data_IF_342701359930
#
_entry.id   IF_342701359930
#
_cell.length_a   1.000
_cell.length_b   1.000
_cell.length_c   1.000
_cell.angle_alpha   90.00
_cell.angle_beta   90.00
_cell.angle_gamma   90.00
#
_symmetry.space_group_name_H-M   'P 1'
#
loop_
_entity.id
_entity.type
_entity.pdbx_description
1 polymer ?
#
# COMPACT_ATOMS: atom_id res chain seq x y z
N UNK A 1 -0.35 17.91 -14.96
CA UNK A 1 0.57 17.37 -13.65
C UNK A 1 0.62 15.79 -13.92
N UNK A 2 1.19 15.48 -15.27
CA UNK A 2 1.18 13.72 -14.72
C UNK A 2 1.54 13.33 -13.29
N UNK A 3 1.07 13.18 -11.74
CA UNK A 3 1.84 12.24 -11.07
C UNK A 3 2.63 11.51 -11.43
N UNK A 4 3.93 11.45 -11.54
CA UNK A 4 4.99 9.90 -11.80
C UNK A 4 4.75 8.97 -10.86
N UNK A 5 5.51 8.25 -10.84
CA UNK A 5 5.28 7.07 -9.86
C UNK A 5 6.72 7.16 -8.64
N UNK A 6 6.11 7.04 -7.53
CA UNK A 6 6.70 7.02 -6.08
C UNK A 6 6.55 6.21 -4.82
N UNK A 7 7.05 6.14 -3.97
CA UNK A 7 7.22 4.86 -3.04
C UNK A 7 5.97 4.70 -2.52
N UNK A 8 4.94 5.70 -2.26
CA UNK A 8 4.18 5.73 -1.96
C UNK A 8 2.86 5.52 -2.15
N UNK A 9 3.12 5.62 -3.51
CA UNK A 9 2.22 4.86 -4.78
C UNK A 9 2.18 3.47 -4.94
N UNK A 10 3.71 3.15 -5.31
CA UNK A 10 4.40 1.51 -4.99
C UNK A 10 3.94 0.67 -3.82
N UNK A 11 4.02 1.67 -2.47
CA UNK A 11 3.05 0.72 -1.53
C UNK A 11 1.60 0.68 -1.69
N UNK A 12 0.72 1.51 -2.30
CA UNK A 12 -0.77 1.90 -2.22
C UNK A 12 -1.18 0.59 -3.16
N UNK A 13 -0.41 0.40 -4.91
CA UNK A 13 -0.72 -0.91 -5.56
C UNK A 13 -0.57 -1.59 -4.81
N UNK A 14 0.66 -2.09 -3.88
CA UNK A 14 0.41 -3.50 -3.08
C UNK A 14 -0.28 -3.57 -1.68
N UNK A 15 -0.93 -2.77 -1.64
CA UNK A 15 -1.78 -3.08 -0.31
C UNK A 15 -3.05 -3.07 -0.98
N UNK A 16 -3.53 -2.35 -2.32
CA UNK A 16 -4.16 -2.62 -3.09
C UNK A 16 -4.58 -4.26 -3.56
N UNK A 17 -3.47 -3.94 -4.45
CA UNK A 17 -3.88 -5.52 -5.01
C UNK A 17 -3.31 -6.75 -3.84
N UNK A 18 -2.98 -6.61 -2.68
CA UNK A 18 -3.44 -8.14 -1.39
C UNK A 18 -4.53 -7.87 -1.32
N UNK A 19 -5.48 -6.83 -0.98
CA UNK A 19 -6.75 -6.52 -0.39
C UNK A 19 -7.79 -7.24 -1.72
N UNK A 20 -7.53 -7.23 -2.44
CA UNK A 20 -8.28 -7.53 -3.81
C UNK A 20 -8.22 -8.73 -3.62
N UNK A 21 -6.52 -9.73 -4.19
CA UNK A 21 -6.27 -10.88 -3.44
C UNK A 21 -6.89 -11.85 -2.90
N UNK A 22 -6.69 -11.17 -1.48
CA UNK A 22 -7.55 -11.78 -0.30
C UNK A 22 -9.29 -12.40 -0.54
N UNK A 23 -9.90 -10.87 -1.12
CA UNK A 23 -11.16 -11.04 -1.26
C UNK A 23 -11.38 -12.10 -2.24
N UNK A 24 -10.47 -11.98 -3.53
CA UNK A 24 -10.90 -13.55 -4.33
C UNK A 24 -10.71 -14.59 -3.98
N UNK A 25 -9.29 -14.94 -2.87
CA UNK A 25 -9.15 -16.19 -2.27
C UNK A 25 -10.04 -16.63 -1.29
N UNK A 26 -11.08 -15.46 -0.80
CA UNK A 26 -12.08 -15.75 0.01
C UNK A 26 -13.22 -16.32 -0.73
N UNK A 27 -13.32 -15.73 -2.26
CA UNK A 27 -14.59 -16.14 -2.89
C UNK A 27 -14.32 -17.51 -3.66
N UNK A 28 -12.63 -17.91 -3.30
CA UNK A 28 -12.68 -19.14 -4.42
C UNK A 28 -11.63 -19.02 -5.29
N UNK A 29 -11.61 -17.95 -5.76
CA UNK A 29 -10.99 -17.40 -6.70
C UNK A 29 -9.33 -17.44 -6.63
N UNK A 30 -8.98 -18.46 -6.15
CA UNK A 30 -7.23 -18.38 -5.93
C UNK A 30 -6.39 -18.30 -7.19
N UNK A 31 -6.70 -19.02 -8.27
CA UNK A 31 -5.80 -18.69 -9.39
C UNK A 31 -6.10 -17.10 -9.57
N UNK A 32 -6.63 -16.67 -9.43
CA UNK A 32 -7.13 -15.44 -10.28
C UNK A 32 -6.32 -14.07 -8.93
N UNK A 33 -6.34 -14.72 -7.53
CA UNK A 33 -5.73 -13.95 -6.41
C UNK A 33 -4.31 -14.23 -6.99
N UNK A 34 -3.34 -14.95 -7.66
CA UNK A 34 -2.15 -15.62 -8.00
C UNK A 34 -2.16 -14.55 -8.80
N UNK A 35 -2.79 -14.55 -10.03
CA UNK A 35 -2.39 -13.34 -11.44
C UNK A 35 -2.48 -12.28 -11.10
N UNK A 36 -2.99 -11.86 -10.13
CA UNK A 36 -3.00 -10.28 -9.85
C UNK A 36 -2.08 -9.88 -8.90
N UNK A 37 -1.26 -11.07 -8.41
CA UNK A 37 0.07 -10.57 -7.79
C UNK A 37 0.85 -10.85 -8.71
N UNK A 38 1.30 -11.60 -9.41
CA UNK A 38 2.25 -11.67 -10.91
C UNK A 38 2.01 -10.80 -12.14
N UNK A 39 0.67 -10.07 -12.16
CA UNK A 39 0.24 -8.70 -13.14
C UNK A 39 0.66 -7.89 -12.48
N UNK A 40 1.03 -7.36 -11.20
CA UNK A 40 2.01 -6.42 -10.29
C UNK A 40 3.06 -6.70 -10.17
N UNK A 41 3.55 -7.78 -9.93
CA UNK A 41 5.49 -8.04 -9.98
C UNK A 41 5.68 -7.63 -11.30
N UNK A 42 5.18 -8.18 -12.37
CA UNK A 42 5.71 -8.00 -14.13
C UNK A 42 5.27 -6.56 -14.13
N UNK A 43 4.26 -5.90 -13.74
CA UNK A 43 4.50 -4.50 -14.13
C UNK A 43 5.43 -3.80 -13.23
N UNK A 44 5.81 -3.93 -12.01
CA UNK A 44 6.93 -3.23 -10.80
C UNK A 44 8.53 -3.98 -12.24
N UNK A 45 8.79 -5.20 -12.47
CA UNK A 45 9.61 -5.42 -13.18
C UNK A 45 10.39 -5.51 -14.11
N UNK A 46 9.15 -5.32 -15.22
CA UNK A 46 9.31 -4.26 -16.30
C UNK A 46 9.20 -3.38 -16.91
N UNK A 47 7.54 -2.93 -16.84
CA UNK A 47 8.01 -1.38 -17.24
C UNK A 47 8.11 -0.26 -15.82
N UNK A 48 8.60 -0.71 -15.03
CA UNK A 48 8.99 0.47 -13.75
C UNK A 48 10.30 -0.21 -13.27
N UNK A 49 10.76 -1.15 -14.19
CA UNK A 49 12.35 -1.85 -13.43
C UNK A 49 13.35 -0.38 -13.66
N UNK A 50 13.50 0.68 -14.66
CA UNK A 50 14.34 2.04 -15.21
C UNK A 50 14.05 2.74 -13.47
N UNK A 51 13.03 3.04 -13.07
CA UNK A 51 12.55 4.02 -12.35
C UNK A 51 12.75 3.11 -11.10
N UNK A 52 12.50 1.73 -10.67
CA UNK A 52 13.07 0.97 -9.18
C UNK A 52 14.44 1.05 -9.38
N UNK A 53 15.25 1.05 -10.33
CA UNK A 53 16.63 0.74 -10.09
C UNK A 53 17.04 2.32 -10.18
N UNK A 54 16.56 3.30 -10.39
CA UNK A 54 17.05 4.67 -10.59
C UNK A 54 16.78 5.03 -8.88
N UNK A 55 15.56 4.23 -7.99
CA UNK A 55 15.99 4.51 -6.47
C UNK A 55 16.09 3.74 -5.72
N UNK A 56 17.24 3.00 -6.71
CA UNK A 56 18.02 2.35 -5.15
C UNK A 56 17.48 0.74 -5.12
N UNK A 57 16.36 0.37 -6.20
CA UNK A 57 15.50 -0.82 -5.70
C UNK A 57 14.90 -0.77 -4.48
N UNK A 58 14.96 -2.05 -3.93
CA UNK A 58 13.90 -2.29 -3.30
C UNK A 58 14.87 -2.25 -1.84
N UNK A 59 15.93 -2.15 -1.81
CA UNK A 59 16.70 -1.16 -0.29
C UNK A 59 16.23 0.06 -0.62
N UNK A 60 16.27 1.06 -1.58
CA UNK A 60 15.72 2.35 -1.48
C UNK A 60 14.65 2.35 -1.46
N UNK A 61 13.32 1.68 -1.52
CA UNK A 61 11.78 1.51 -0.55
C UNK A 61 12.46 1.24 0.83
N UNK A 62 13.15 0.08 1.47
CA UNK A 62 13.44 0.10 2.61
C UNK A 62 14.27 1.30 3.71
N UNK A 63 14.82 1.88 2.93
CA UNK A 63 15.57 3.02 3.16
C UNK A 63 14.49 4.20 2.91
N UNK A 64 13.76 4.37 2.51
CA UNK A 64 13.14 5.61 2.18
C UNK A 64 11.87 5.81 3.47
N UNK A 65 11.23 4.05 3.74
CA UNK A 65 10.32 4.00 4.90
C UNK A 65 11.23 4.04 6.22
N UNK A 66 12.43 3.14 6.68
CA UNK A 66 13.01 3.66 7.95
C UNK A 66 13.64 4.66 8.24
N UNK A 67 14.23 5.56 6.89
CA UNK A 67 14.65 7.21 6.90
C UNK A 67 13.60 7.87 7.88
N UNK A 68 12.38 7.84 7.71
CA UNK A 68 10.93 8.30 8.13
C UNK A 68 11.01 8.14 9.40
N UNK A 69 11.46 6.78 9.82
CA UNK A 69 11.20 6.19 11.38
C UNK A 69 12.57 7.17 12.83
N UNK A 70 13.35 7.79 11.96
CA UNK A 70 14.31 8.32 12.91
C UNK A 70 15.34 9.16 13.33
N UNK A 71 14.05 9.97 12.59
CA UNK A 71 14.26 11.78 13.25
C UNK A 71 13.41 11.50 14.67
N UNK A 72 14.03 12.02 15.78
CA UNK A 72 13.23 12.18 16.91
C UNK A 72 12.95 13.83 16.35
N UNK A 73 11.63 14.20 15.34
CA UNK A 73 11.37 15.21 15.43
C UNK A 73 10.33 15.64 17.10
N UNK A 74 10.73 16.35 17.35
CA UNK A 74 10.17 17.41 18.74
C UNK A 74 9.54 18.47 17.85
N UNK A 75 8.64 18.21 17.45
CA UNK A 75 7.64 19.08 16.98
C UNK A 75 6.33 18.19 16.75
N UNK A 76 5.50 18.54 17.73
CA UNK A 76 3.90 19.28 17.96
C UNK A 76 2.76 18.74 17.52
N UNK A 77 2.39 17.52 17.91
CA UNK A 77 1.24 17.70 18.75
C UNK A 77 0.15 17.15 17.83
N UNK A 78 -0.61 17.77 16.45
CA UNK A 78 -1.91 18.28 15.98
C UNK A 78 -2.06 17.18 14.90
N UNK A 79 -1.06 16.63 14.18
CA UNK A 79 -0.99 15.68 12.89
C UNK A 79 -1.61 14.16 13.39
N UNK A 80 -1.23 13.95 14.50
CA UNK A 80 -1.12 12.68 15.48
C UNK A 80 -2.47 12.46 15.83
N UNK A 81 -3.54 13.62 15.76
CA UNK A 81 -4.77 13.64 16.17
C UNK A 81 -5.70 13.09 15.55
N UNK A 82 -5.16 13.59 13.86
CA UNK A 82 -6.53 13.82 12.88
C UNK A 82 -6.23 12.06 12.16
N UNK A 83 -4.95 11.35 12.35
CA UNK A 83 -4.58 10.18 11.37
C UNK A 83 -5.50 9.11 12.96
N UNK A 84 -5.14 9.65 14.54
CA UNK A 84 -6.07 8.50 15.45
C UNK A 84 -7.28 8.39 14.99
N UNK A 85 -7.98 9.88 14.34
CA UNK A 85 -9.72 9.59 14.14
C UNK A 85 -9.52 8.86 12.93
N UNK A 86 -8.70 9.14 11.76
CA UNK A 86 -9.37 7.81 10.69
C UNK A 86 -9.15 6.68 11.09
N UNK A 87 -8.46 6.23 12.01
CA UNK A 87 -8.18 4.64 12.13
C UNK A 87 -9.27 4.34 12.88
N UNK A 88 -10.52 5.10 13.49
CA UNK A 88 -11.78 4.78 13.87
C UNK A 88 -12.46 4.53 12.69
N UNK A 89 -12.72 4.84 10.98
CA UNK A 89 -13.23 4.11 10.09
C UNK A 89 -13.27 3.41 9.42
N UNK A 90 -11.95 2.72 9.67
CA UNK A 90 -11.40 1.58 9.05
C UNK A 90 -12.43 0.23 9.18
N UNK A 91 -13.12 -0.34 10.52
CA UNK A 91 -13.33 -0.80 11.55
C UNK A 91 -14.71 -1.02 11.65
N UNK A 92 -15.50 0.47 11.89
CA UNK A 92 -16.96 0.45 11.72
C UNK A 92 -17.98 0.13 10.36
N UNK A 93 -16.89 0.52 9.02
CA UNK A 93 -17.39 0.27 7.57
C UNK A 93 -17.52 -1.12 7.50
N UNK A 94 -16.41 -2.09 8.03
CA UNK A 94 -16.86 -3.61 8.00
C UNK A 94 -17.91 -4.14 9.07
N UNK A 95 -18.49 -3.51 10.24
CA UNK A 95 -19.27 -3.93 11.17
C UNK A 95 -20.48 -3.49 10.29
N UNK A 96 -20.43 -2.06 9.59
CA UNK A 96 -22.12 -1.88 9.17
C UNK A 96 -22.37 -2.81 8.04
N UNK A 97 -21.17 -3.07 6.76
CA UNK A 97 -21.66 -4.08 6.03
C UNK A 97 -21.88 -5.74 6.86
N UNK A 98 -21.66 -5.90 7.32
CA UNK A 98 -21.45 -7.09 8.15
C UNK A 98 -22.72 -7.16 8.91
N UNK A 99 -23.53 -5.70 9.39
CA UNK A 99 -25.02 -5.54 10.07
C UNK A 99 -26.15 -5.28 9.44
N UNK A 100 -25.76 -5.12 7.82
CA UNK A 100 -27.21 -5.04 6.83
C UNK A 100 -27.04 -6.23 5.77
N UNK A 101 -27.89 -7.52 6.77
CA UNK A 101 -28.27 -8.40 5.72
C UNK A 101 -29.73 -8.50 5.63
#
# INVERSE_FOLDING_TARGET
>A
AEGGLNWGRVLALVVFAGSLAAALAEQGSREEAGRLAEVLASYLAEEKREWLEAQGGWDGFCHFFNGHGSQPTDQSSTISSAIMAAAGFGLAGLAVLLAVR
#
